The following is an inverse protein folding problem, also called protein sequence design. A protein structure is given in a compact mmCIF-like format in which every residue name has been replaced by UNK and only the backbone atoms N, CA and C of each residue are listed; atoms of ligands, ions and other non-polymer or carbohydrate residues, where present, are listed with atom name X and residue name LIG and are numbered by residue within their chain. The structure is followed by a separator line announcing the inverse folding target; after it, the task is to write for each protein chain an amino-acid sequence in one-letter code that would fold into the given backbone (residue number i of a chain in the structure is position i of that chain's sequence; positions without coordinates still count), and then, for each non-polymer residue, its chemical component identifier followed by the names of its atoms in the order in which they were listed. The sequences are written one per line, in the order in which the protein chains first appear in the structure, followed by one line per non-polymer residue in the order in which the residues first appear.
data_IF_124811753343
#
_entry.id   IF_124811753343
#
_cell.length_a   1.000
_cell.length_b   1.000
_cell.length_c   1.000
_cell.angle_alpha   90.00
_cell.angle_beta   90.00
_cell.angle_gamma   90.00
#
_symmetry.space_group_name_H-M   'P 1'
#
loop_
_entity.id
_entity.type
_entity.pdbx_description
1 polymer ?
#
# COMPACT_ATOMS: atom_id res chain seq x y z
N UNK A 1 -23.01 10.75 45.01
CA UNK A 1 -22.11 10.33 44.96
C UNK A 1 -22.65 8.43 44.87
N UNK A 2 -21.70 8.37 43.75
CA UNK A 2 -22.13 7.20 42.93
C UNK A 2 -22.33 6.95 41.44
N UNK A 3 -21.72 7.48 40.57
CA UNK A 3 -21.49 7.29 39.22
C UNK A 3 -20.00 6.12 39.44
N UNK A 4 -20.07 5.01 38.83
CA UNK A 4 -18.81 4.26 39.04
C UNK A 4 -18.22 4.51 37.59
N UNK A 5 -16.68 4.66 37.71
CA UNK A 5 -16.32 4.87 36.97
C UNK A 5 -16.31 3.84 35.50
N UNK A 6 -16.78 4.12 34.66
CA UNK A 6 -17.33 3.94 32.78
C UNK A 6 -15.45 4.31 32.74
N UNK A 7 -14.43 2.99 32.52
CA UNK A 7 -13.37 3.11 31.73
C UNK A 7 -13.90 2.94 30.61
N UNK A 8 -14.58 3.62 29.53
CA UNK A 8 -14.57 3.61 28.39
C UNK A 8 -12.78 3.25 27.83
N UNK A 9 -12.59 2.48 27.88
CA UNK A 9 -10.99 1.75 26.90
C UNK A 9 -12.09 2.25 25.46
N UNK A 10 -11.66 3.80 25.18
CA UNK A 10 -11.70 4.24 23.57
C UNK A 10 -10.22 3.88 22.89
N UNK A 11 -10.14 2.46 23.05
CA UNK A 11 -9.65 1.88 21.96
C UNK A 11 -10.59 2.32 20.93
N UNK A 12 -10.83 2.97 20.65
CA UNK A 12 -11.10 3.66 19.22
C UNK A 12 -9.94 3.52 18.48
N UNK A 13 -9.98 1.79 18.20
CA UNK A 13 -9.12 1.76 16.85
C UNK A 13 -9.53 2.28 15.56
N UNK A 14 -9.91 3.52 15.39
CA UNK A 14 -9.82 4.08 14.45
C UNK A 14 -10.23 3.54 13.01
N UNK A 15 -11.48 2.82 12.77
CA UNK A 15 -11.39 2.01 11.44
C UNK A 15 -11.90 2.80 10.12
N UNK A 16 -10.89 3.10 9.28
CA UNK A 16 -11.21 4.41 8.01
C UNK A 16 -11.60 3.13 7.20
N UNK A 17 -13.02 2.87 6.61
CA UNK A 17 -13.71 2.11 5.79
C UNK A 17 -13.17 0.84 5.52
N UNK A 18 -13.10 0.25 6.48
CA UNK A 18 -13.37 -1.37 7.28
C UNK A 18 -11.78 -2.14 7.29
N UNK A 19 -10.66 -0.65 7.32
CA UNK A 19 -9.41 -1.54 7.35
C UNK A 19 -8.73 -0.65 8.58
N UNK A 20 -7.74 -0.97 9.32
CA UNK A 20 -7.24 -1.05 10.92
C UNK A 20 -6.16 0.14 10.22
N UNK A 21 -6.17 1.45 10.90
CA UNK A 21 -4.96 1.95 10.75
C UNK A 21 -3.30 1.42 10.84
N UNK A 22 -3.59 0.68 11.70
CA UNK A 22 -2.23 -0.38 12.13
C UNK A 22 -1.74 -0.52 10.85
N UNK A 23 -2.76 -1.39 9.85
CA UNK A 23 -2.55 -2.02 8.49
C UNK A 23 -2.24 -1.31 6.99
N UNK A 24 -3.01 0.34 6.90
CA UNK A 24 -2.77 1.01 6.73
C UNK A 24 -1.29 1.78 6.86
N UNK A 25 -1.15 1.59 7.75
CA UNK A 25 0.28 2.36 8.29
C UNK A 25 1.33 1.06 7.82
N UNK A 26 0.89 -0.03 8.04
CA UNK A 26 2.10 -1.62 7.75
C UNK A 26 2.28 -1.12 6.02
N UNK A 27 1.20 -1.11 5.50
CA UNK A 27 1.31 -1.26 4.21
C UNK A 27 1.79 0.19 3.09
N UNK A 28 1.69 1.09 4.09
CA UNK A 28 2.28 2.43 3.49
C UNK A 28 4.06 2.35 3.70
N UNK A 29 4.11 1.72 5.09
CA UNK A 29 5.92 1.17 4.63
C UNK A 29 6.20 0.17 4.34
N UNK A 30 5.67 -0.64 4.09
CA UNK A 30 5.89 -1.45 3.02
C UNK A 30 6.01 -1.36 1.95
N UNK A 31 4.92 0.07 1.07
CA UNK A 31 4.88 0.23 0.01
C UNK A 31 6.24 0.88 0.13
N UNK A 32 6.94 1.44 0.51
CA UNK A 32 8.25 2.49 0.87
C UNK A 32 9.52 1.80 0.48
N UNK A 33 9.54 0.49 1.00
CA UNK A 33 10.84 -0.84 1.30
C UNK A 33 10.95 -1.04 -0.27
N UNK A 34 9.45 -1.50 -0.87
CA UNK A 34 9.92 -1.90 -2.22
C UNK A 34 10.91 -1.29 -3.20
N UNK A 35 11.34 -2.71 -3.31
CA UNK A 35 13.38 -2.51 -4.18
C UNK A 35 12.94 -2.66 -5.89
N UNK A 36 13.29 -1.76 -6.29
CA UNK A 36 13.04 -1.85 -7.67
C UNK A 36 14.14 -3.46 -8.05
N UNK A 37 13.55 -4.57 -9.29
CA UNK A 37 14.03 -5.90 -9.03
C UNK A 37 14.67 -5.33 -10.64
N UNK A 38 14.69 -3.86 -11.50
CA UNK A 38 15.85 -3.50 -11.89
C UNK A 38 17.11 -2.79 -11.73
N UNK A 39 16.85 -2.16 -10.85
CA UNK A 39 17.85 -1.19 -10.02
C UNK A 39 18.22 -1.47 -9.18
N UNK A 40 17.57 -2.18 -8.16
CA UNK A 40 17.74 -2.21 -6.92
C UNK A 40 17.54 -1.17 -5.64
N UNK A 41 17.19 -0.05 -6.36
CA UNK A 41 16.92 0.78 -5.46
C UNK A 41 15.53 0.98 -4.42
N UNK A 42 15.36 1.20 -3.61
CA UNK A 42 13.96 1.49 -2.89
C UNK A 42 13.06 2.65 -3.57
N UNK A 43 11.75 2.55 -3.34
CA UNK A 43 10.62 3.39 -4.01
C UNK A 43 10.00 2.96 -5.14
N UNK A 44 10.01 1.80 -5.14
CA UNK A 44 8.97 1.09 -6.48
C UNK A 44 7.61 0.85 -5.97
N UNK A 45 7.02 2.05 -6.84
CA UNK A 45 5.89 2.03 -6.24
C UNK A 45 4.77 1.05 -7.60
N UNK A 46 5.21 0.26 -8.68
CA UNK A 46 4.68 -0.29 -9.57
C UNK A 46 4.97 -1.44 -9.25
N UNK A 47 3.81 -2.43 -9.09
CA UNK A 47 3.80 -3.74 -9.01
C UNK A 47 3.44 -4.69 -10.18
N UNK A 48 3.43 -5.84 -10.33
CA UNK A 48 3.54 -6.98 -11.08
C UNK A 48 1.61 -7.32 -10.74
N UNK A 49 0.77 -7.12 -11.59
CA UNK A 49 -0.78 -7.68 -11.24
C UNK A 49 -0.63 -8.71 -10.83
N UNK A 50 0.21 -9.83 -11.70
CA UNK A 50 0.47 -11.56 -11.06
C UNK A 50 0.38 -11.56 -9.76
N UNK A 51 -0.65 -12.05 -9.20
CA UNK A 51 -0.37 -12.35 -7.08
C UNK A 51 1.01 -12.63 -6.92
N UNK A 52 1.11 -13.53 -7.93
CA UNK A 52 2.58 -14.61 -7.23
C UNK A 52 3.87 -13.89 -7.55
N UNK A 53 3.72 -12.62 -7.92
CA UNK A 53 4.93 -11.70 -8.78
C UNK A 53 4.84 -10.76 -7.83
N UNK A 54 6.03 -10.97 -7.07
CA UNK A 54 6.54 -9.88 -5.69
C UNK A 54 7.17 -8.94 -6.48
N UNK A 55 7.59 -9.03 -8.24
CA UNK A 55 8.18 -7.58 -8.56
C UNK A 55 7.56 -6.63 -8.53
N UNK A 56 9.15 -5.91 -8.18
CA UNK A 56 8.16 -4.34 -8.18
C UNK A 56 9.39 -3.45 -9.13
N UNK A 57 8.66 -2.01 -9.38
CA UNK A 57 9.74 -1.29 -10.29
C UNK A 57 9.19 0.33 -10.41
N UNK A 58 10.43 0.89 -10.42
CA UNK A 58 9.91 2.38 -10.79
C UNK A 58 9.45 1.97 -12.58
N UNK A 59 8.62 3.47 -12.53
CA UNK A 59 8.14 3.63 -13.87
C UNK A 59 9.15 3.30 -15.09
N UNK A 60 10.41 4.31 -15.37
CA UNK A 60 11.04 4.17 -16.05
C UNK A 60 11.73 2.72 -15.86
N UNK A 61 11.85 1.98 -15.10
CA UNK A 61 12.76 0.48 -14.33
C UNK A 61 11.60 -0.35 -15.48
N UNK A 62 10.61 -0.23 -15.21
CA UNK A 62 9.17 -1.39 -16.51
C UNK A 62 9.12 -0.87 -17.57
N UNK A 63 9.62 0.40 -17.79
CA UNK A 63 9.68 0.65 -19.65
C UNK A 63 11.09 -0.01 -19.99
N UNK A 64 12.23 0.44 -19.57
CA UNK A 64 13.53 -0.62 -19.63
C UNK A 64 13.35 -2.08 -19.18
N UNK A 65 12.45 -2.45 -18.52
CA UNK A 65 12.49 -4.42 -18.48
C UNK A 65 11.91 -5.22 -19.29
N UNK A 66 11.18 -4.35 -20.26
CA UNK A 66 10.03 -4.54 -21.47
C UNK A 66 8.90 -4.95 -20.33
N UNK A 67 8.51 -4.80 -19.53
CA UNK A 67 7.45 -4.93 -18.91
C UNK A 67 5.93 -4.64 -19.37
N UNK A 68 5.32 -5.03 -19.55
CA UNK A 68 3.92 -4.71 -20.54
C UNK A 68 3.02 -4.12 -19.28
N UNK A 69 2.97 -2.10 -19.92
CA UNK A 69 1.81 -1.23 -18.81
C UNK A 69 0.83 -1.73 -19.60
N UNK A 70 -0.15 -2.23 -19.32
CA UNK A 70 -1.40 -2.26 -19.54
C UNK A 70 -2.42 -1.40 -19.06
N UNK A 71 -1.89 0.20 -19.42
CA UNK A 71 -2.77 1.71 -19.10
C UNK A 71 -4.05 1.11 -19.71
N UNK A 72 -5.50 1.15 -19.30
CA UNK A 72 -6.63 0.90 -19.39
C UNK A 72 -7.22 2.86 -19.45
N UNK A 73 -7.99 2.95 -20.68
CA UNK A 73 -7.65 4.51 -20.48
C UNK A 73 -9.13 4.80 -19.82
N UNK A 74 -9.75 4.04 -19.40
CA UNK A 74 -11.22 3.98 -18.97
C UNK A 74 -11.06 4.28 -17.59
N UNK A 75 -10.61 4.13 -16.49
CA UNK A 75 -10.95 4.61 -15.20
C UNK A 75 -9.95 5.41 -14.47
N UNK A 76 -10.78 7.19 -15.33
CA UNK A 76 -10.64 8.26 -13.54
C UNK A 76 -11.05 7.89 -12.79
N UNK A 77 -10.22 7.88 -11.53
CA UNK A 77 -10.78 7.92 -10.14
C UNK A 77 -11.04 9.33 -9.85
N UNK A 78 -11.03 10.10 -9.56
CA UNK A 78 -11.25 11.42 -8.68
C UNK A 78 -11.06 11.23 -7.15
#
# INVERSE_FOLDING_TARGET
MFSSALVSSHTDNESLGGFSIEDIQKEIKRGTKLMCSLCHCPGATIGCDVKTCHKTYHYYCALHDKAQIREKPSQGIY
#
